data_IF_680744660942
#
_entry.id   IF_680744660942
#
_cell.length_a   1.000
_cell.length_b   1.000
_cell.length_c   1.000
_cell.angle_alpha   90.00
_cell.angle_beta   90.00
_cell.angle_gamma   90.00
#
_symmetry.space_group_name_H-M   'P 1'
#
loop_
_entity.id
_entity.type
_entity.pdbx_description
1 polymer ?
#
# COMPACT_ATOMS: atom_id res chain seq x y z
N UNK A 1 -8.71 1.87 -29.47
CA UNK A 1 -9.76 1.61 -28.46
C UNK A 1 -9.78 0.15 -27.64
N UNK A 2 -9.81 0.21 -26.51
CA UNK A 2 -9.87 -1.03 -25.35
C UNK A 2 -11.21 -2.13 -25.73
N UNK A 3 -11.00 -3.38 -26.27
CA UNK A 3 -12.05 -3.78 -26.65
C UNK A 3 -12.88 -4.62 -25.68
N UNK A 4 -14.13 -4.63 -25.55
CA UNK A 4 -14.94 -4.72 -25.00
C UNK A 4 -15.16 -6.27 -23.77
N UNK A 5 -14.43 -6.94 -24.47
CA UNK A 5 -13.99 -8.63 -23.80
C UNK A 5 -12.60 -8.21 -22.99
N UNK A 6 -11.33 -7.36 -23.54
CA UNK A 6 -10.73 -6.47 -22.51
C UNK A 6 -11.02 -6.05 -21.16
N UNK A 7 -12.12 -4.97 -21.48
CA UNK A 7 -12.74 -4.43 -20.69
C UNK A 7 -13.07 -5.15 -19.55
N UNK A 8 -13.92 -6.16 -19.79
CA UNK A 8 -14.72 -7.22 -18.53
C UNK A 8 -13.31 -8.14 -18.21
N UNK A 9 -12.26 -9.14 -18.79
CA UNK A 9 -11.57 -9.51 -17.94
C UNK A 9 -11.08 -8.26 -16.98
N UNK A 10 -10.23 -7.09 -16.89
CA UNK A 10 -9.70 -6.19 -16.32
C UNK A 10 -10.63 -6.02 -15.52
N UNK A 11 -11.91 -5.57 -15.60
CA UNK A 11 -13.21 -5.64 -14.57
C UNK A 11 -12.94 -7.07 -13.20
N UNK A 12 -12.78 -8.46 -14.21
CA UNK A 12 -12.95 -9.45 -13.32
C UNK A 12 -11.39 -9.43 -12.74
N UNK A 13 -10.27 -9.11 -13.24
CA UNK A 13 -9.32 -9.33 -12.66
C UNK A 13 -9.11 -7.94 -11.44
N UNK A 14 -9.29 -6.81 -11.06
CA UNK A 14 -9.49 -5.99 -10.53
C UNK A 14 -10.61 -6.50 -9.28
N UNK A 15 -11.20 -7.09 -9.29
CA UNK A 15 -12.35 -7.58 -8.45
C UNK A 15 -11.60 -8.97 -7.58
N UNK A 16 -11.12 -9.82 -8.30
CA UNK A 16 -10.15 -11.34 -7.29
C UNK A 16 -9.19 -10.42 -7.06
N UNK A 17 -8.47 -9.37 -7.33
CA UNK A 17 -7.56 -8.57 -6.88
C UNK A 17 -7.48 -8.51 -5.36
N UNK A 18 -8.83 -7.28 -5.33
CA UNK A 18 -9.54 -6.56 -4.35
C UNK A 18 -10.13 -7.45 -3.43
N UNK A 19 -10.90 -8.94 -3.75
CA UNK A 19 -11.14 -9.86 -2.49
C UNK A 19 -9.62 -10.90 -1.97
N UNK A 20 -9.15 -10.76 -2.78
CA UNK A 20 -7.23 -11.62 -2.47
C UNK A 20 -7.08 -10.86 -1.55
N UNK A 21 -7.18 -9.17 -1.55
CA UNK A 21 -6.41 -8.31 -0.70
C UNK A 21 -6.99 -8.47 0.68
N UNK A 22 -8.62 -8.50 0.53
CA UNK A 22 -9.61 -8.63 2.05
C UNK A 22 -9.35 -9.59 2.25
N UNK A 23 -9.25 -10.69 1.78
CA UNK A 23 -8.76 -12.19 2.52
C UNK A 23 -7.73 -12.55 3.02
N UNK A 24 -6.63 -11.46 2.81
CA UNK A 24 -5.06 -11.23 2.94
C UNK A 24 -5.32 -10.78 4.31
N UNK A 25 -6.31 -9.43 4.57
CA UNK A 25 -5.94 -8.67 5.86
C UNK A 25 -6.76 -9.87 7.12
N UNK A 26 -8.07 -10.59 6.60
CA UNK A 26 -8.34 -11.12 7.81
C UNK A 26 -7.45 -12.87 8.15
N UNK A 27 -6.57 -13.07 7.40
CA UNK A 27 -6.01 -13.70 7.62
C UNK A 27 -4.83 -13.81 8.38
N UNK A 28 -4.18 -11.98 8.33
CA UNK A 28 -3.29 -11.83 8.97
C UNK A 28 -3.33 -11.45 10.41
N UNK A 29 -5.09 -11.02 10.70
CA UNK A 29 -5.33 -11.09 11.71
C UNK A 29 -5.61 -12.20 12.41
N UNK A 30 -6.21 -13.38 11.87
CA UNK A 30 -6.25 -14.62 12.82
C UNK A 30 -4.92 -15.17 13.05
N UNK A 31 -4.00 -15.13 11.87
CA UNK A 31 -2.32 -15.55 12.13
C UNK A 31 -1.88 -14.89 13.32
N UNK A 32 -2.12 -13.06 13.78
CA UNK A 32 -1.56 -12.44 14.69
C UNK A 32 -2.10 -13.19 15.93
N UNK A 33 -3.41 -13.59 16.19
CA UNK A 33 -4.09 -14.37 16.84
C UNK A 33 -3.51 -15.54 17.77
N UNK A 34 -3.23 -16.36 16.88
CA UNK A 34 -3.14 -17.82 16.51
C UNK A 34 -1.63 -17.81 17.62
N UNK A 35 -0.52 -16.99 17.51
CA UNK A 35 0.21 -16.84 18.00
C UNK A 35 1.13 -14.89 18.53
N UNK A 36 1.63 -15.01 19.58
CA UNK A 36 2.54 -13.86 20.19
C UNK A 36 3.69 -13.44 19.05
N UNK A 37 4.34 -14.48 18.72
CA UNK A 37 5.55 -14.80 18.05
C UNK A 37 5.49 -14.04 16.37
N UNK A 38 4.34 -14.31 15.92
CA UNK A 38 4.32 -13.75 14.69
C UNK A 38 3.69 -12.16 15.18
N UNK A 39 4.92 -12.05 14.54
CA UNK A 39 5.36 -9.87 14.55
C UNK A 39 4.42 -9.08 12.95
N UNK A 40 3.83 -8.11 13.13
CA UNK A 40 4.00 -7.19 11.98
C UNK A 40 5.12 -7.37 11.26
N UNK A 41 6.05 -6.91 11.96
CA UNK A 41 7.41 -6.85 11.16
C UNK A 41 7.72 -8.40 10.51
N UNK A 42 7.56 -9.67 11.03
CA UNK A 42 8.09 -10.84 10.58
C UNK A 42 6.91 -10.83 9.30
N UNK A 43 5.88 -10.77 9.68
CA UNK A 43 4.57 -11.02 8.56
C UNK A 43 4.98 -10.41 6.82
N UNK A 44 5.46 -9.03 7.23
CA UNK A 44 5.74 -7.95 6.60
C UNK A 44 6.61 -8.33 5.90
N UNK A 45 8.09 -8.86 6.34
CA UNK A 45 9.02 -9.33 5.87
C UNK A 45 9.11 -10.57 4.81
N UNK A 46 8.47 -11.51 5.25
CA UNK A 46 7.85 -12.97 4.60
C UNK A 46 7.00 -12.08 3.54
N UNK A 47 6.25 -11.67 3.87
CA UNK A 47 5.01 -11.54 2.43
C UNK A 47 6.01 -10.61 1.33
N UNK A 48 6.77 -9.63 1.58
CA UNK A 48 7.85 -8.43 0.44
C UNK A 48 8.68 -9.64 -0.20
N UNK A 49 9.21 -10.57 0.73
CA UNK A 49 10.47 -11.77 -0.16
C UNK A 49 9.79 -12.34 -0.80
N UNK A 50 8.65 -13.09 -0.14
CA UNK A 50 7.64 -14.34 -1.04
C UNK A 50 7.32 -13.26 -2.20
N UNK A 51 6.77 -12.54 -2.08
CA UNK A 51 5.88 -11.89 -3.05
C UNK A 51 7.32 -10.91 -4.20
N UNK A 52 8.19 -10.41 -3.79
CA UNK A 52 8.94 -9.95 -4.51
C UNK A 52 9.86 -11.17 -5.21
N UNK A 53 10.29 -12.12 -4.96
CA UNK A 53 10.52 -13.29 -5.18
C UNK A 53 9.99 -13.86 -6.63
N UNK A 54 8.95 -14.01 -6.47
CA UNK A 54 7.70 -14.53 -7.55
C UNK A 54 7.58 -13.55 -8.55
N UNK A 55 7.35 -12.11 -8.00
CA UNK A 55 7.47 -11.14 -9.54
C UNK A 55 8.98 -11.65 -10.33
N UNK A 56 10.24 -11.29 -9.56
CA UNK A 56 11.62 -11.16 -10.14
C UNK A 56 11.57 -12.49 -10.76
N UNK A 57 10.98 -13.71 -10.33
CA UNK A 57 10.79 -14.87 -11.71
C UNK A 57 10.02 -14.57 -12.61
N UNK A 58 8.38 -14.21 -12.56
CA UNK A 58 7.53 -13.61 -13.18
C UNK A 58 8.32 -12.96 -14.52
N UNK A 59 8.85 -11.94 -14.08
CA UNK A 59 9.52 -10.82 -14.61
C UNK A 59 10.91 -11.40 -16.03
N UNK A 60 11.67 -11.99 -15.35
CA UNK A 60 12.45 -12.80 -16.17
C UNK A 60 11.87 -13.97 -17.16
N UNK A 61 11.06 -14.44 -17.06
CA UNK A 61 10.04 -15.34 -17.68
C UNK A 61 9.27 -14.69 -19.02
N UNK A 62 8.95 -13.56 -18.83
CA UNK A 62 8.44 -12.62 -19.22
C UNK A 62 9.77 -11.65 -19.93
N UNK A 63 10.90 -12.15 -20.26
CA UNK A 63 11.58 -11.31 -20.94
C UNK A 63 12.31 -10.42 -20.53
N UNK A 64 11.68 -9.85 -18.95
CA UNK A 64 12.04 -7.83 -19.10
C UNK A 64 13.29 -7.57 -18.43
N UNK A 65 14.36 -9.25 -17.99
CA UNK A 65 15.61 -8.78 -17.83
C UNK A 65 15.32 -7.93 -16.96
N UNK A 66 15.40 -8.28 -15.04
CA UNK A 66 14.99 -7.40 -13.94
C UNK A 66 16.75 -7.07 -13.63
N UNK A 67 17.43 -7.57 -13.64
CA UNK A 67 18.52 -7.31 -13.13
C UNK A 67 19.43 -6.27 -13.67
N UNK A 68 19.27 -6.15 -15.02
CA UNK A 68 19.67 -4.87 -15.95
C UNK A 68 19.20 -3.64 -15.44
N UNK A 69 18.24 -3.70 -14.82
CA UNK A 69 17.36 -2.07 -14.20
C UNK A 69 18.66 -1.87 -13.12
N UNK A 70 18.61 -3.21 -12.01
CA UNK A 70 19.69 -2.34 -10.93
C UNK A 70 21.04 -1.86 -11.53
N UNK A 71 21.79 -2.26 -12.73
CA UNK A 71 23.05 -1.48 -12.91
C UNK A 71 22.55 -0.04 -13.16
N UNK A 72 21.54 0.61 -13.95
CA UNK A 72 21.46 1.80 -13.43
C UNK A 72 21.18 2.50 -11.91
N UNK A 73 22.74 3.39 -11.64
CA UNK A 73 22.66 3.30 -9.95
C UNK A 73 21.19 4.09 -9.29
N UNK A 74 20.61 5.45 -10.67
CA UNK A 74 19.60 6.23 -10.79
C UNK A 74 18.10 5.67 -10.36
N UNK A 75 17.93 4.52 -11.57
CA UNK A 75 16.87 3.67 -11.04
C UNK A 75 16.81 2.82 -9.66
N UNK A 76 18.27 2.34 -9.39
CA UNK A 76 18.42 1.57 -8.22
C UNK A 76 17.74 2.25 -7.37
N UNK A 77 18.25 3.82 -6.74
CA UNK A 77 17.86 4.22 -5.74
C UNK A 77 16.82 4.34 -5.69
N UNK A 78 15.84 4.91 -6.75
CA UNK A 78 14.48 5.53 -6.57
C UNK A 78 13.53 3.71 -6.79
N UNK A 79 14.32 2.48 -6.73
CA UNK A 79 13.68 1.29 -6.34
C UNK A 79 13.83 1.16 -5.27
N UNK A 80 14.74 1.32 -4.41
CA UNK A 80 15.40 1.24 -3.05
C UNK A 80 14.57 2.54 -2.01
N UNK A 81 14.22 3.73 -3.03
CA UNK A 81 13.13 4.48 -2.17
C UNK A 81 11.57 4.00 -2.06
N UNK A 82 11.67 3.60 -3.13
CA UNK A 82 9.94 2.94 -3.38
C UNK A 82 9.69 2.15 -2.28
N UNK A 83 10.70 0.93 -2.45
CA UNK A 83 11.13 -0.36 -1.37
C UNK A 83 10.68 0.32 0.34
N UNK A 84 11.84 0.89 0.61
CA UNK A 84 11.56 1.51 1.69
C UNK A 84 10.48 2.35 2.53
N UNK A 85 10.11 3.91 1.36
CA UNK A 85 8.81 4.78 2.22
C UNK A 85 7.95 4.53 1.14
N UNK A 86 7.91 3.78 0.30
CA UNK A 86 6.43 3.42 0.02
C UNK A 86 5.69 1.83 0.75
N UNK A 87 6.55 1.04 -0.38
CA UNK A 87 6.07 -1.11 -0.03
C UNK A 87 6.44 -1.23 1.58
N UNK A 88 7.21 -0.73 2.42
CA UNK A 88 7.46 -1.16 3.49
C UNK A 88 6.61 -0.50 4.59
N UNK A 89 6.34 1.09 4.67
CA UNK A 89 5.22 1.74 5.70
C UNK A 89 4.28 1.48 5.32
N UNK A 90 4.10 1.47 4.29
CA UNK A 90 2.19 0.39 3.72
C UNK A 90 1.93 -0.71 3.93
N UNK A 91 2.55 -1.31 4.22
CA UNK A 91 2.32 -2.42 4.58
C UNK A 91 2.74 -2.99 5.99
N UNK A 92 3.97 -2.45 6.91
CA UNK A 92 4.22 -2.89 8.27
C UNK A 92 2.81 -1.98 9.04
N UNK A 93 2.84 -0.79 8.87
CA UNK A 93 1.79 0.10 9.49
C UNK A 93 0.36 -0.46 9.73
N UNK A 94 0.04 -0.69 8.42
CA UNK A 94 -1.18 -1.92 7.91
C UNK A 94 -1.37 -3.35 8.83
N UNK A 95 -0.04 -3.78 9.34
CA UNK A 95 -0.24 -5.08 9.61
C UNK A 95 0.06 -4.67 11.02
N UNK A 96 0.18 -3.44 11.76
CA UNK A 96 0.26 -3.07 13.33
C UNK A 96 -1.25 -2.70 13.40
N UNK A 97 -1.64 -1.86 12.60
CA UNK A 97 -3.43 -1.42 12.93
C UNK A 97 -3.94 -2.88 12.98
N UNK A 98 -3.90 -3.65 12.34
CA UNK A 98 -4.24 -5.12 11.93
C UNK A 98 -4.39 -6.00 13.15
N UNK A 99 -3.36 -5.78 13.68
CA UNK A 99 -2.66 -6.31 15.16
C UNK A 99 -3.19 -5.73 16.32
N UNK A 100 -3.35 -4.14 16.59
CA UNK A 100 -4.12 -3.64 17.36
C UNK A 100 -5.45 -3.40 17.27
N UNK A 101 -5.85 -3.33 16.14
CA UNK A 101 -7.65 -3.78 15.90
C UNK A 101 -7.97 -4.49 15.25
N UNK A 102 -8.19 -4.10 14.11
CA UNK A 102 -9.11 -5.23 12.83
C UNK A 102 -8.73 -4.45 11.71
N UNK A 103 -9.15 -5.75 10.34
CA UNK A 103 -8.53 -5.64 9.25
C UNK A 103 -9.33 -4.13 8.43
N UNK A 104 -10.55 -3.97 8.79
CA UNK A 104 -11.54 -2.72 8.63
C UNK A 104 -10.90 -2.10 8.91
N UNK A 105 -10.55 -1.92 10.23
CA UNK A 105 -10.65 -0.17 10.71
C UNK A 105 -8.48 -0.27 10.01
N UNK A 106 -8.52 -1.18 9.52
CA UNK A 106 -6.54 -0.55 8.65
C UNK A 106 -6.86 -0.32 7.83
N UNK A 107 -7.85 -0.89 7.19
CA UNK A 107 -8.41 -0.30 5.80
C UNK A 107 -8.62 0.84 5.36
N UNK A 108 -9.73 1.55 6.31
CA UNK A 108 -10.40 2.88 6.01
C UNK A 108 -9.50 3.49 6.39
N UNK A 109 -8.38 3.42 7.45
CA UNK A 109 -7.16 4.70 7.61
C UNK A 109 -6.44 4.84 6.41
N UNK A 110 -5.90 3.60 5.92
CA UNK A 110 -4.82 3.52 4.73
C UNK A 110 -5.77 4.27 3.85
N UNK A 111 -6.61 3.86 3.06
CA UNK A 111 -7.47 4.34 2.18
C UNK A 111 -7.70 6.08 2.35
N UNK A 112 -7.57 6.51 3.38
CA UNK A 112 -7.21 8.63 3.50
C UNK A 112 -5.66 8.58 2.51
N UNK A 113 -4.60 7.88 1.95
CA UNK A 113 -3.80 7.59 1.46
C UNK A 113 -4.09 8.83 -0.13
N UNK A 114 -5.19 8.26 -0.70
CA UNK A 114 -5.47 9.25 -1.93
C UNK A 114 -5.79 10.62 -1.76
N UNK A 115 -5.89 11.19 -0.11
CA UNK A 115 -5.62 12.47 -0.11
C UNK A 115 -4.58 13.36 0.52
N UNK A 116 -3.72 12.24 0.42
CA UNK A 116 -2.47 12.31 1.33
C UNK A 116 -1.48 13.07 -0.67
N UNK A 117 -2.19 11.89 -1.58
CA UNK A 117 -1.52 12.06 -2.87
C UNK A 117 -1.93 13.46 -3.73
N UNK A 118 -3.60 13.96 -2.98
CA UNK A 118 -4.16 15.10 -4.22
C UNK A 118 -3.32 16.24 -3.00
N UNK A 119 -3.33 16.17 -2.07
CA UNK A 119 -2.92 17.47 -1.56
C UNK A 119 -0.90 17.36 -1.89
N UNK A 120 -0.22 15.96 -2.16
CA UNK A 120 0.98 16.57 -1.97
C UNK A 120 1.23 17.34 -4.10
N UNK A 121 -0.16 16.27 -4.94
CA UNK A 121 -0.56 17.29 -6.14
C UNK A 121 -0.57 18.71 -6.18
N UNK A 122 -1.72 19.11 -5.38
CA UNK A 122 -1.63 20.61 -5.22
C UNK A 122 -0.48 21.75 -4.92
N UNK A 123 0.32 21.17 -4.08
CA UNK A 123 1.24 22.03 -3.52
C UNK A 123 2.56 21.77 -4.88
N UNK A 124 2.58 20.57 -5.32
CA UNK A 124 3.99 20.70 -5.84
C UNK A 124 3.98 21.06 -7.04
N UNK A 125 2.31 20.49 -7.77
CA UNK A 125 2.50 20.75 -9.59
C UNK A 125 1.08 21.75 -9.96
N UNK A 126 0.58 22.30 -9.10
CA UNK A 126 0.12 23.44 -8.59
C UNK A 126 -1.47 22.92 -9.62
N UNK A 127 -2.15 21.48 -9.15
CA UNK A 127 -3.29 21.08 -9.82
C UNK A 127 -4.40 21.36 -9.26
N UNK A 128 -5.38 22.13 -9.43
CA UNK A 128 -6.46 22.41 -8.96
C UNK A 128 -7.20 21.14 -8.33
N UNK A 129 -7.61 21.56 -7.12
CA UNK A 129 -8.42 20.24 -6.35
C UNK A 129 -9.88 20.72 -6.58
N UNK A 130 -10.69 19.94 -7.17
CA UNK A 130 -11.79 19.83 -7.20
C UNK A 130 -12.68 20.37 -6.17
N UNK A 131 -14.12 20.89 -5.77
CA UNK A 131 -14.97 20.88 -4.98
C UNK A 131 -14.99 19.46 -4.26
N UNK A 132 -15.29 18.62 -5.38
CA UNK A 132 -15.78 16.97 -4.96
C UNK A 132 -14.54 16.49 -4.32
N UNK A 133 -13.31 16.83 -4.25
CA UNK A 133 -12.05 16.17 -3.96
C UNK A 133 -12.31 16.70 -2.51
N UNK A 134 -12.72 18.00 -2.28
CA UNK A 134 -12.72 17.99 -0.63
C UNK A 134 -13.78 17.45 -0.08
N UNK A 135 -14.68 17.62 -0.76
CA UNK A 135 -16.54 17.18 -0.03
C UNK A 135 -15.78 15.67 0.67
N UNK A 136 -15.13 14.63 -0.73
CA UNK A 136 -15.04 13.42 -0.29
C UNK A 136 -13.54 13.56 0.55
N UNK A 137 -12.95 14.13 0.82
CA UNK A 137 -11.83 14.35 1.87
C UNK A 137 -12.74 14.70 3.11
N UNK A 138 -13.54 15.31 3.51
CA UNK A 138 -13.96 15.87 4.75
C UNK A 138 -14.93 14.63 4.52
N UNK A 139 -15.71 13.97 4.23
CA UNK A 139 -16.40 12.49 4.43
C UNK A 139 -15.99 11.47 4.49
N UNK A 140 -14.65 10.94 4.13
CA UNK A 140 -13.56 10.38 4.55
C UNK A 140 -13.06 10.18 5.85
N UNK A 141 -12.86 11.85 6.41
CA UNK A 141 -12.12 12.34 7.46
C UNK A 141 -13.75 11.72 8.36
N UNK A 142 -14.46 12.26 8.55
CA UNK A 142 -15.39 12.01 9.23
C UNK A 142 -15.83 10.76 9.97
N UNK A 143 -15.98 10.05 8.33
CA UNK A 143 -16.14 8.28 8.52
C UNK A 143 -14.90 7.75 9.54
N UNK A 144 -13.44 8.43 9.04
CA UNK A 144 -12.34 8.06 10.31
C UNK A 144 -12.77 8.46 12.10
N UNK A 145 -13.04 9.63 11.93
CA UNK A 145 -13.30 10.14 13.49
C UNK A 145 -14.45 9.32 13.72
N UNK A 146 -15.71 9.01 13.36
CA UNK A 146 -16.88 7.79 13.60
C UNK A 146 -16.41 6.42 13.73
N UNK A 147 -15.37 5.90 13.31
CA UNK A 147 -14.94 4.93 13.38
C UNK A 147 -14.10 5.12 14.46
N UNK A 148 -12.97 6.19 15.02
CA UNK A 148 -12.47 6.00 15.87
C UNK A 148 -13.04 6.10 17.73
N UNK A 149 -14.58 6.70 17.28
CA UNK A 149 -15.42 6.67 18.46
C UNK A 149 -16.31 5.83 18.61
N UNK A 150 -16.98 4.90 17.76
CA UNK A 150 -17.84 4.04 17.37
C UNK A 150 -19.12 4.88 17.59
N UNK A 151 -19.17 6.52 17.29
CA UNK A 151 -20.18 7.41 17.68
C UNK A 151 -20.43 7.91 19.18
N UNK A 152 -19.70 7.46 19.97
CA UNK A 152 -19.28 8.10 21.71
C UNK A 152 -18.10 8.73 21.54
N UNK A 153 -18.26 10.36 21.19
CA UNK A 153 -17.89 11.60 21.31
C UNK A 153 -17.00 11.02 22.74
N UNK A 154 -17.15 10.69 23.71
CA UNK A 154 -16.62 10.56 25.05
C UNK A 154 -15.02 9.72 25.56
N UNK A 155 -15.28 9.09 24.22
CA UNK A 155 -14.61 7.68 24.45
C UNK A 155 -13.89 7.14 23.03
N UNK A 156 -12.33 6.55 22.76
CA UNK A 156 -11.78 6.30 21.62
C UNK A 156 -12.12 4.62 21.88
N UNK A 157 -13.38 4.62 20.76
CA UNK A 157 -13.16 3.19 20.39
C UNK A 157 -11.38 2.60 19.85
N UNK A 158 -10.63 2.88 19.53
CA UNK A 158 -9.22 3.24 18.27
C UNK A 158 -8.28 3.35 19.50
N UNK A 159 -7.41 2.91 20.02
CA UNK A 159 -6.28 3.65 20.56
C UNK A 159 -5.21 4.26 19.88
N UNK A 160 -4.95 5.42 20.54
CA UNK A 160 -4.13 6.54 19.56
C UNK A 160 -3.07 5.78 18.54
N UNK A 161 -2.90 4.92 19.18
CA UNK A 161 -1.97 4.11 18.68
C UNK A 161 -1.79 3.92 17.20
N UNK A 162 -2.98 3.17 17.36
CA UNK A 162 -3.70 2.75 16.30
C UNK A 162 -4.11 3.50 14.74
N UNK A 163 -4.70 4.84 15.86
CA UNK A 163 -4.56 5.76 14.36
C UNK A 163 -3.07 6.23 14.09
N UNK A 164 -2.54 6.84 15.02
CA UNK A 164 -0.81 6.92 14.83
C UNK A 164 -0.44 6.01 13.05
N UNK A 165 -0.53 4.67 13.73
CA UNK A 165 -0.10 3.59 12.47
C UNK A 165 -0.65 3.51 11.26
N UNK A 166 -1.95 3.59 11.43
CA UNK A 166 -3.14 4.00 10.32
C UNK A 166 -2.74 5.01 9.30
N UNK A 167 -2.10 6.05 9.89
CA UNK A 167 -2.25 7.42 9.15
C UNK A 167 -0.63 7.55 8.83
N UNK A 168 0.15 6.72 9.29
CA UNK A 168 1.61 6.34 8.77
C UNK A 168 1.08 5.29 7.69
N UNK A 169 0.53 4.83 7.84
CA UNK A 169 -0.01 3.72 6.33
C UNK A 169 -0.21 4.35 5.43
N UNK A 170 -1.04 5.20 5.60
CA UNK A 170 -1.79 6.39 4.26
C UNK A 170 -1.06 7.39 3.98
N UNK A 171 -0.26 7.63 4.51
CA UNK A 171 1.07 8.78 4.05
C UNK A 171 2.09 7.50 2.91
N UNK A 172 2.38 6.13 3.55
CA UNK A 172 2.93 4.85 2.98
C UNK A 172 2.06 4.54 1.51
N UNK A 173 0.83 4.64 1.52
CA UNK A 173 0.35 4.78 0.57
C UNK A 173 0.37 5.89 -0.61
N UNK A 174 0.49 6.85 0.01
CA UNK A 174 0.89 7.94 -0.83
C UNK A 174 2.17 7.87 -1.45
N UNK A 175 3.03 7.61 -0.80
CA UNK A 175 4.65 7.54 -0.80
C UNK A 175 4.78 6.50 -2.38
N UNK A 176 4.43 4.93 -1.77
CA UNK A 176 4.10 3.91 -2.72
C UNK A 176 3.34 4.14 -4.45
N UNK A 177 2.60 5.00 -4.11
CA UNK A 177 1.85 5.92 -5.84
C UNK A 177 2.71 6.74 -6.16
N UNK A 178 3.15 7.68 -5.53
CA UNK A 178 3.98 9.00 -6.18
C UNK A 178 5.61 8.68 -6.25
N UNK A 179 6.22 7.99 -5.97
CA UNK A 179 7.84 7.46 -6.11
C UNK A 179 7.77 7.06 -7.42
N UNK A 180 7.17 5.80 -7.50
CA UNK A 180 7.67 5.05 -8.95
C UNK A 180 7.06 5.32 -10.29
N UNK A 181 6.28 6.65 -10.78
CA UNK A 181 5.38 7.21 -11.43
C UNK A 181 5.94 7.54 -12.68
N UNK A 182 7.49 7.87 -12.20
CA UNK A 182 8.38 8.00 -13.25
C UNK A 182 9.48 7.07 -14.12
N UNK A 183 9.50 6.08 -13.10
CA UNK A 183 10.59 4.66 -13.54
C UNK A 183 9.55 3.74 -13.83
N UNK A 184 8.17 3.52 -13.87
CA UNK A 184 7.63 2.97 -14.62
C UNK A 184 7.00 3.11 -15.86
N UNK A 185 6.84 4.34 -16.22
CA UNK A 185 7.39 4.46 -17.59
C UNK A 185 7.91 4.16 -18.61
N UNK A 186 9.62 3.65 -17.94
CA UNK A 186 10.81 3.15 -18.49
C UNK A 186 10.78 1.82 -18.27
N UNK A 187 10.60 1.01 -17.46
CA UNK A 187 11.01 -0.12 -16.39
C UNK A 187 10.29 -0.73 -16.17
N UNK A 188 9.65 -1.99 -16.64
CA UNK A 188 8.24 -2.97 -15.82
C UNK A 188 7.91 -2.69 -14.95
N UNK A 189 6.76 -2.15 -14.69
CA UNK A 189 6.19 -2.22 -13.10
C UNK A 189 6.51 -4.05 -12.25
N UNK A 190 6.82 -4.81 -12.89
CA UNK A 190 6.72 -6.08 -12.20
C UNK A 190 8.41 -6.04 -12.13
N UNK A 191 9.06 -5.40 -12.51
CA UNK A 191 10.61 -5.28 -12.43
C UNK A 191 10.72 -4.25 -11.04
N UNK A 192 10.26 -3.38 -11.32
CA UNK A 192 10.18 -2.15 -9.88
C UNK A 192 9.31 -2.45 -8.85
N UNK A 193 8.34 -3.40 -8.71
CA UNK A 193 7.78 -3.93 -7.83
C UNK A 193 8.40 -5.08 -7.22
N UNK A 194 9.14 -5.79 -7.86
CA UNK A 194 10.01 -7.17 -7.22
C UNK A 194 11.23 -6.82 -6.69
N UNK A 195 11.69 -6.01 -7.39
CA UNK A 195 13.28 -5.17 -6.80
C UNK A 195 12.70 -4.52 -5.08
N UNK A 196 11.74 -3.56 -5.48
CA UNK A 196 11.33 -2.92 -3.88
C UNK A 196 10.98 -3.83 -3.19
N UNK A 197 10.52 -4.82 -3.48
CA UNK A 197 9.66 -6.12 -2.19
C UNK A 197 10.99 -6.92 -1.58
N UNK A 198 11.90 -6.91 -2.51
CA UNK A 198 13.02 -8.05 -2.00
C UNK A 198 14.18 -6.64 -0.91
N UNK A 199 14.22 -5.17 -1.54
CA UNK A 199 14.78 -4.87 -1.03
C UNK A 199 14.03 -4.07 -0.10
N UNK A 200 12.97 -3.81 0.47
CA UNK A 200 11.96 -3.46 1.68
C UNK A 200 12.45 -4.74 2.53
N UNK A 201 11.85 -6.23 1.90
CA UNK A 201 11.95 -7.10 2.93
C UNK A 201 12.76 -7.92 3.40
N UNK A 202 14.60 -7.16 3.32
CA UNK A 202 15.98 -7.17 3.70
C UNK A 202 16.25 -5.95 4.52
N UNK A 203 15.17 -5.01 4.83
CA UNK A 203 15.27 -4.54 5.66
C UNK A 203 15.20 -4.53 6.92
N UNK A 204 16.22 -4.89 7.97
CA UNK A 204 16.19 -5.18 9.38
C UNK A 204 15.31 -4.10 10.27
#
# INVERSE_FOLDING_TARGET
MVSQKQRRLWTILAAIAATMWGISGIMAKALFDISPAITPLWLTQVRLITAGVVLLIAAGISKQKPIVTLKNKPNALVILAYGLCGLLPVQLFYFIVIKQANASVATILQFIGPFFVIGFLTFTHKQVMRRLDILAAILAFMGVFLLSTHGHFNQLAITPAALFWGLLSAVGEASYTLIPVNIVKRVSSMVVTGWGMVMAGLGR
#
